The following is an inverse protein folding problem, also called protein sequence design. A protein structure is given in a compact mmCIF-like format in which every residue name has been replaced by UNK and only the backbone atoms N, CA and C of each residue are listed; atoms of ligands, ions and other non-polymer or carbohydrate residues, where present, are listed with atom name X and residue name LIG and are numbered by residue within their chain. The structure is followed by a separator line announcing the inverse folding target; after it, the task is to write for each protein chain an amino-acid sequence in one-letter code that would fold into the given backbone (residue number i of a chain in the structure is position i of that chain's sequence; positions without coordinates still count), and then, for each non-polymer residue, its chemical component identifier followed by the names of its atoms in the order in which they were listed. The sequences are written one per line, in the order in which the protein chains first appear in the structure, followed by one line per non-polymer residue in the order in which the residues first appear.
data_IF_006934270856
#
_entry.id   IF_006934270856
#
_cell.length_a   1.000
_cell.length_b   1.000
_cell.length_c   1.000
_cell.angle_alpha   90.00
_cell.angle_beta   90.00
_cell.angle_gamma   90.00
#
_symmetry.space_group_name_H-M   'P 1'
#
loop_
_entity.id
_entity.type
_entity.pdbx_description
1 polymer ?
#
# COMPACT_ATOMS: atom_id res chain seq x y z
N UNK A 1 27.71 -42.09 -6.51
CA UNK A 1 27.77 -40.80 -5.48
C UNK A 1 27.13 -40.13 -6.90
N UNK A 2 26.03 -39.41 -5.83
CA UNK A 2 25.17 -39.06 -6.48
C UNK A 2 26.13 -37.14 -6.28
N UNK A 3 25.23 -36.77 -7.85
CA UNK A 3 25.99 -34.85 -8.07
C UNK A 3 25.54 -33.97 -7.08
N UNK A 4 26.07 -33.39 -6.23
CA UNK A 4 25.64 -32.41 -5.32
C UNK A 4 24.36 -31.46 -6.38
N UNK A 5 23.40 -30.97 -6.34
CA UNK A 5 22.87 -29.92 -6.45
C UNK A 5 23.45 -28.72 -7.33
N UNK A 6 24.38 -28.18 -6.30
CA UNK A 6 24.84 -26.92 -6.63
C UNK A 6 26.06 -27.15 -7.76
N UNK A 7 26.22 -28.30 -8.38
CA UNK A 7 27.40 -29.01 -9.25
C UNK A 7 26.99 -29.07 -10.52
N UNK A 8 25.37 -29.01 -10.87
CA UNK A 8 23.93 -29.44 -11.48
C UNK A 8 24.23 -28.63 -12.81
N UNK A 9 24.65 -28.98 -13.57
CA UNK A 9 24.75 -28.43 -15.34
C UNK A 9 23.37 -27.79 -15.92
N UNK A 10 23.41 -26.95 -16.79
CA UNK A 10 21.79 -26.79 -17.29
C UNK A 10 21.35 -27.68 -18.22
N UNK A 11 21.73 -28.56 -18.80
CA UNK A 11 21.18 -29.49 -19.27
C UNK A 11 20.83 -30.64 -18.33
N UNK A 12 21.40 -31.03 -16.95
CA UNK A 12 21.20 -31.96 -16.11
C UNK A 12 19.83 -31.27 -15.28
N UNK A 13 19.86 -30.10 -15.20
CA UNK A 13 18.68 -29.32 -14.84
C UNK A 13 17.15 -29.51 -15.51
N UNK A 14 17.62 -29.30 -17.04
CA UNK A 14 16.38 -29.66 -17.59
C UNK A 14 16.09 -30.41 -17.91
N UNK A 15 16.96 -31.87 -17.97
CA UNK A 15 16.16 -32.96 -17.42
C UNK A 15 15.86 -33.59 -16.37
N UNK A 16 15.57 -33.26 -15.35
CA UNK A 16 15.50 -33.06 -14.13
C UNK A 16 14.48 -32.34 -12.95
N UNK A 17 13.99 -31.55 -13.87
CA UNK A 17 13.36 -29.98 -13.53
C UNK A 17 11.88 -30.99 -12.48
N UNK A 18 11.36 -31.96 -13.16
CA UNK A 18 10.40 -32.74 -12.14
C UNK A 18 11.33 -32.89 -10.39
N UNK A 19 12.02 -33.79 -10.22
CA UNK A 19 12.62 -34.08 -9.28
C UNK A 19 13.30 -32.65 -8.20
N UNK A 20 13.78 -32.05 -8.65
CA UNK A 20 14.21 -30.21 -8.44
C UNK A 20 12.92 -30.12 -7.79
N UNK A 21 11.92 -29.16 -8.47
CA UNK A 21 10.46 -28.73 -8.17
C UNK A 21 10.14 -29.53 -6.98
N UNK A 22 10.05 -30.73 -6.90
CA UNK A 22 9.88 -31.40 -5.19
C UNK A 22 10.51 -31.19 -4.32
N UNK A 23 11.85 -31.24 -4.58
CA UNK A 23 13.17 -30.89 -3.31
C UNK A 23 13.05 -29.77 -3.29
N UNK A 24 12.63 -28.89 -3.94
CA UNK A 24 12.53 -27.53 -3.80
C UNK A 24 11.17 -26.98 -2.46
N UNK A 25 10.29 -27.45 -3.06
CA UNK A 25 8.98 -27.54 -2.40
C UNK A 25 8.85 -27.65 -1.25
N UNK A 26 10.02 -28.77 -0.32
CA UNK A 26 9.72 -28.90 0.74
C UNK A 26 11.39 -28.63 1.71
N UNK A 27 12.01 -27.72 0.66
CA UNK A 27 12.94 -27.24 1.39
C UNK A 27 13.35 -26.67 3.09
N UNK A 28 14.57 -27.22 3.25
CA UNK A 28 14.77 -26.97 4.81
C UNK A 28 16.04 -25.76 5.07
N UNK A 29 16.98 -26.20 3.55
CA UNK A 29 18.29 -25.21 3.75
C UNK A 29 18.45 -24.38 2.48
N UNK A 30 19.26 -23.56 2.45
CA UNK A 30 19.21 -22.50 1.03
C UNK A 30 20.79 -22.62 0.88
N UNK A 31 21.44 -22.75 -0.11
CA UNK A 31 23.03 -22.48 -0.35
C UNK A 31 23.38 -21.08 -0.41
N UNK A 32 24.25 -21.10 0.43
CA UNK A 32 24.65 -19.45 0.69
C UNK A 32 25.30 -18.56 -0.37
N UNK A 33 26.04 -19.38 -1.69
CA UNK A 33 26.89 -18.72 -2.17
C UNK A 33 26.19 -18.93 -3.88
N UNK A 34 24.75 -20.04 -4.10
CA UNK A 34 24.07 -20.40 -5.26
C UNK A 34 22.62 -20.03 -5.31
N UNK A 35 22.15 -19.97 -3.81
CA UNK A 35 20.69 -19.71 -3.78
C UNK A 35 19.90 -20.92 -4.08
N UNK A 36 20.73 -22.41 -4.16
CA UNK A 36 19.77 -23.13 -4.57
C UNK A 36 19.05 -23.76 -3.13
N UNK A 37 17.53 -24.32 -3.07
CA UNK A 37 16.99 -24.68 -2.18
C UNK A 37 16.88 -26.41 -1.89
N UNK A 38 17.54 -27.02 -1.03
CA UNK A 38 17.11 -28.82 -0.95
C UNK A 38 16.31 -28.73 0.60
N UNK A 39 15.91 -29.91 0.77
CA UNK A 39 15.19 -30.93 2.15
C UNK A 39 16.87 -31.21 3.12
N UNK A 40 17.48 -32.01 2.12
CA UNK A 40 18.75 -32.68 2.25
C UNK A 40 19.85 -31.41 2.43
N UNK A 41 21.04 -31.05 3.34
CA UNK A 41 22.11 -30.41 3.74
C UNK A 41 23.05 -31.17 2.32
N UNK A 42 23.40 -32.46 2.21
CA UNK A 42 24.05 -32.97 1.23
C UNK A 42 24.15 -32.77 0.00
N UNK A 43 22.83 -32.13 -0.11
CA UNK A 43 22.93 -31.93 -2.04
C UNK A 43 23.43 -29.99 -2.28
N UNK A 44 23.81 -29.56 -1.03
CA UNK A 44 24.22 -28.35 -1.18
C UNK A 44 25.70 -28.08 -0.76
N UNK A 45 26.53 -26.99 -1.66
CA UNK A 45 27.91 -26.74 -1.03
C UNK A 45 28.17 -26.01 0.04
N UNK A 46 27.20 -25.07 0.30
CA UNK A 46 27.47 -24.29 1.85
C UNK A 46 25.67 -24.13 2.23
N UNK A 47 25.31 -25.12 2.58
CA UNK A 47 23.67 -25.43 3.56
C UNK A 47 23.79 -24.57 4.60
N UNK A 48 22.69 -23.21 4.27
CA UNK A 48 22.17 -22.71 5.80
C UNK A 48 20.86 -23.16 6.02
N UNK A 49 20.21 -22.98 7.18
CA UNK A 49 19.36 -23.83 7.76
C UNK A 49 17.87 -22.92 7.49
N UNK A 50 17.24 -22.72 7.06
CA UNK A 50 15.99 -21.75 6.85
C UNK A 50 15.24 -22.22 7.86
N UNK A 51 15.11 -21.14 9.07
CA UNK A 51 13.84 -21.37 9.88
C UNK A 51 13.19 -21.09 9.77
N UNK A 52 12.01 -21.95 9.36
CA UNK A 52 10.10 -21.71 8.92
C UNK A 52 9.37 -21.46 10.33
N UNK A 53 9.61 -19.80 10.23
CA UNK A 53 8.41 -19.61 11.29
C UNK A 53 7.24 -20.21 11.20
N UNK A 54 7.15 -21.29 12.01
CA UNK A 54 5.68 -22.24 12.53
C UNK A 54 4.57 -21.62 12.65
N UNK A 55 3.64 -21.09 10.98
CA UNK A 55 2.49 -20.84 11.51
C UNK A 55 1.95 -22.13 12.18
N UNK A 56 1.62 -22.65 13.31
CA UNK A 56 1.03 -23.56 14.03
C UNK A 56 -0.86 -23.44 12.93
N UNK A 57 -1.03 -24.62 11.82
CA UNK A 57 -2.53 -24.80 11.80
C UNK A 57 -2.17 -26.32 12.21
N UNK A 58 -3.24 -26.25 12.94
CA UNK A 58 -3.21 -28.09 13.70
C UNK A 58 -3.95 -29.21 12.75
N UNK A 59 -3.14 -30.21 12.97
CA UNK A 59 -3.45 -31.77 12.22
C UNK A 59 -4.48 -31.94 11.33
N UNK A 60 -4.95 -32.09 10.18
CA UNK A 60 -6.21 -32.74 10.03
C UNK A 60 -5.16 -33.52 8.20
N UNK A 61 -5.36 -34.83 8.22
CA UNK A 61 -4.59 -35.61 6.90
C UNK A 61 -4.60 -35.72 5.43
N UNK A 62 -3.76 -35.81 4.67
CA UNK A 62 -4.26 -36.02 3.22
C UNK A 62 -4.89 -35.18 2.36
N UNK A 63 -4.24 -34.60 1.64
CA UNK A 63 -4.19 -35.42 0.27
C UNK A 63 -3.88 -33.72 -0.77
N UNK A 64 -2.81 -34.21 -1.74
CA UNK A 64 -2.24 -33.28 -3.21
C UNK A 64 -3.18 -32.71 -3.62
N UNK A 65 -3.25 -31.66 -3.36
CA UNK A 65 -3.72 -30.50 -4.67
C UNK A 65 -3.80 -28.95 -4.23
N UNK A 66 -2.95 -28.63 -5.80
CA UNK A 66 -3.08 -27.24 -5.95
C UNK A 66 -4.46 -25.84 -6.01
N UNK A 67 -4.63 -25.56 -5.25
CA UNK A 67 -5.62 -24.63 -4.58
C UNK A 67 -5.36 -23.45 -4.18
N UNK A 68 -5.43 -22.44 -5.28
CA UNK A 68 -5.45 -20.77 -4.91
C UNK A 68 -6.22 -20.56 -3.42
N UNK A 69 -6.22 -19.95 -2.51
CA UNK A 69 -7.45 -19.91 -1.98
C UNK A 69 -8.67 -19.45 -2.41
N UNK A 70 -9.62 -20.59 -2.16
CA UNK A 70 -10.89 -20.38 -3.11
C UNK A 70 -11.01 -19.43 -2.10
N UNK A 71 -12.29 -18.27 -2.96
CA UNK A 71 -12.55 -17.09 -2.16
C UNK A 71 -14.16 -17.54 -1.85
N UNK A 72 -14.44 -17.84 -0.19
CA UNK A 72 -15.50 -18.38 0.37
C UNK A 72 -16.69 -16.96 -0.72
N UNK A 73 -17.22 -17.57 -1.28
CA UNK A 73 -18.28 -16.40 -2.21
C UNK A 73 -18.58 -15.25 -0.50
N UNK A 74 -18.57 -15.73 0.12
CA UNK A 74 -19.41 -15.02 1.50
C UNK A 74 -17.89 -13.99 2.04
N UNK A 75 -17.09 -14.41 1.52
CA UNK A 75 -15.52 -13.60 2.28
C UNK A 75 -15.66 -12.20 0.86
N UNK A 76 -15.67 -12.90 -0.34
CA UNK A 76 -15.64 -11.89 -1.47
C UNK A 76 -16.95 -10.81 -1.60
N UNK A 77 -18.25 -10.95 -1.02
CA UNK A 77 -19.38 -10.35 -0.81
C UNK A 77 -19.38 -9.31 -0.04
N UNK A 78 -18.37 -9.90 1.04
CA UNK A 78 -17.88 -8.82 2.46
C UNK A 78 -16.68 -7.84 1.78
N UNK A 79 -15.37 -8.37 1.19
CA UNK A 79 -14.65 -7.26 0.64
C UNK A 79 -15.27 -6.59 -0.24
N UNK A 80 -16.53 -6.62 -1.54
CA UNK A 80 -17.02 -6.04 -2.39
C UNK A 80 -17.92 -4.96 -1.69
N UNK A 81 -18.42 -5.43 -0.40
CA UNK A 81 -19.01 -4.66 0.43
C UNK A 81 -18.21 -3.67 0.91
N UNK A 82 -17.47 -3.96 1.67
CA UNK A 82 -16.71 -3.31 2.37
C UNK A 82 -15.53 -1.53 1.26
N UNK A 83 -15.47 -2.79 0.09
CA UNK A 83 -15.06 -1.71 -0.83
C UNK A 83 -15.49 -0.59 -1.39
N UNK A 84 -17.09 -1.06 -1.17
CA UNK A 84 -18.37 0.05 -1.90
C UNK A 84 -18.40 1.23 -0.94
N UNK A 85 -18.63 0.74 0.30
CA UNK A 85 -18.72 1.63 1.64
C UNK A 85 -17.92 2.45 1.42
N UNK A 86 -16.30 2.13 1.56
CA UNK A 86 -15.18 2.95 1.75
C UNK A 86 -15.61 3.67 0.12
N UNK A 87 -15.94 3.50 -0.84
CA UNK A 87 -16.28 4.47 -2.24
C UNK A 87 -16.64 5.75 -1.95
N UNK A 88 -18.10 5.43 -1.12
CA UNK A 88 -19.08 5.92 -0.84
C UNK A 88 -18.32 7.58 0.12
N UNK A 89 -17.78 6.70 1.04
CA UNK A 89 -17.04 7.80 1.96
C UNK A 89 -16.36 8.38 1.23
N UNK A 90 -15.37 8.08 0.16
CA UNK A 90 -14.39 9.20 -0.19
C UNK A 90 -15.19 10.14 -1.11
N UNK A 91 -16.19 9.72 -1.54
CA UNK A 91 -17.20 10.46 -2.65
C UNK A 91 -17.81 11.69 -1.56
N UNK A 92 -18.10 11.23 -0.45
CA UNK A 92 -18.80 12.55 0.57
C UNK A 92 -17.15 13.51 0.59
N UNK A 93 -15.85 12.80 1.16
CA UNK A 93 -15.07 13.74 1.65
C UNK A 93 -14.44 14.83 -0.13
N UNK A 94 -14.77 13.90 -0.86
CA UNK A 94 -14.57 15.33 -1.86
C UNK A 94 -15.39 16.30 -2.40
N UNK A 95 -16.96 15.98 -1.94
CA UNK A 95 -18.27 16.96 -1.99
C UNK A 95 -17.49 18.55 -0.91
N UNK A 96 -17.32 17.93 0.30
CA UNK A 96 -16.91 18.51 1.54
C UNK A 96 -15.71 19.31 1.06
N UNK A 97 -14.43 18.59 0.20
CA UNK A 97 -13.17 19.84 -0.35
C UNK A 97 -13.71 20.60 -1.27
N UNK A 98 -14.58 20.17 -2.47
CA UNK A 98 -15.43 21.04 -3.20
C UNK A 98 -16.40 22.38 -2.63
N UNK A 99 -16.67 21.99 -1.03
CA UNK A 99 -17.98 23.23 -0.68
C UNK A 99 -16.35 24.00 -0.27
N UNK A 100 -15.54 23.26 0.73
CA UNK A 100 -14.59 24.06 1.36
C UNK A 100 -14.02 25.18 0.04
N UNK A 101 -13.32 24.67 -0.99
CA UNK A 101 -12.86 25.57 -1.91
C UNK A 101 -14.14 26.88 -2.48
N UNK A 102 -14.70 26.34 -2.86
CA UNK A 102 -15.94 27.65 -3.40
C UNK A 102 -15.84 28.54 -1.95
N UNK A 103 -16.07 28.13 -0.80
CA UNK A 103 -16.18 29.14 0.04
C UNK A 103 -14.77 30.20 0.08
N UNK A 104 -13.80 29.37 -0.07
CA UNK A 104 -12.59 30.45 0.21
C UNK A 104 -12.20 31.12 -0.97
N UNK A 105 -13.05 30.88 -2.19
CA UNK A 105 -13.46 31.49 -3.52
C UNK A 105 -14.39 32.90 -3.35
N UNK A 106 -15.34 32.37 -2.87
CA UNK A 106 -16.02 33.98 -1.99
C UNK A 106 -15.42 34.59 -1.21
N UNK A 107 -14.85 34.26 -0.02
CA UNK A 107 -14.30 35.01 0.64
C UNK A 107 -13.02 35.69 -0.16
N UNK A 108 -11.69 35.37 -0.76
CA UNK A 108 -11.63 35.72 -1.31
C UNK A 108 -12.09 37.49 -2.46
N UNK A 109 -13.29 36.55 -3.04
CA UNK A 109 -14.07 38.10 -3.97
C UNK A 109 -14.11 38.73 -3.28
N UNK A 110 -14.80 38.58 -1.88
CA UNK A 110 -15.21 39.62 -0.90
C UNK A 110 -14.79 40.31 -0.19
N UNK A 111 -13.34 39.93 -0.15
CA UNK A 111 -12.42 40.42 0.11
C UNK A 111 -11.67 41.47 -0.65
N UNK A 112 -11.65 41.30 -1.78
CA UNK A 112 -11.13 41.90 -3.12
C UNK A 112 -12.27 43.12 -3.40
N UNK A 113 -13.51 42.91 -3.13
CA UNK A 113 -14.64 44.06 -3.03
C UNK A 113 -14.39 44.78 -2.06
N UNK A 114 -14.17 44.61 -0.87
CA UNK A 114 -14.43 45.21 0.53
C UNK A 114 -12.81 45.95 0.34
N UNK A 115 -11.51 45.41 -0.16
CA UNK A 115 -10.53 46.27 -0.44
C UNK A 115 -10.52 47.52 -1.46
N UNK A 116 -11.17 47.11 -2.26
CA UNK A 116 -12.04 48.54 -3.10
C UNK A 116 -12.52 49.26 -2.86
N UNK A 117 -13.48 48.81 -1.32
CA UNK A 117 -14.42 50.06 -0.81
C UNK A 117 -13.42 50.85 -0.12
N UNK A 118 -12.06 50.15 0.15
CA UNK A 118 -11.38 50.41 1.60
C UNK A 118 -10.37 51.61 0.80
N UNK A 119 -9.60 51.01 -0.33
CA UNK A 119 -9.01 51.77 -1.29
C UNK A 119 -9.45 53.29 -1.79
N UNK A 120 -10.84 53.44 -2.08
CA UNK A 120 -11.59 54.16 -2.36
C UNK A 120 -10.93 55.54 -1.55
N UNK A 121 -10.34 56.44 -1.93
CA UNK A 121 -9.88 57.65 -1.51
C UNK A 121 -11.05 57.74 -0.09
N UNK A 122 -11.00 57.89 0.98
CA UNK A 122 -12.08 58.66 1.86
C UNK A 122 -12.02 59.97 1.38
N UNK A 123 -12.83 60.53 0.79
CA UNK A 123 -12.81 62.45 0.86
C UNK A 123 -12.27 62.87 2.47
N UNK A 124 -10.95 63.35 2.86
CA UNK A 124 -10.61 63.75 4.12
C UNK A 124 -12.02 64.48 4.10
N UNK A 125 -12.86 64.22 5.13
CA UNK A 125 -13.91 65.40 5.56
C UNK A 125 -13.18 66.53 6.33
N UNK A 126 -12.34 67.53 6.25
CA UNK A 126 -11.78 68.68 6.61
C UNK A 126 -12.82 68.91 7.87
N UNK A 127 -12.29 68.54 8.73
CA UNK A 127 -13.00 68.83 10.18
C UNK A 127 -13.25 70.18 10.12
N UNK A 128 -14.30 71.24 9.44
CA UNK A 128 -13.93 72.69 9.62
C UNK A 128 -13.81 72.87 11.09
N UNK A 129 -12.93 73.59 11.67
CA UNK A 129 -12.65 74.11 12.93
C UNK A 129 -14.20 75.17 13.41
N UNK A 130 -14.89 74.81 14.65
CA UNK A 130 -15.32 75.43 15.22
C UNK A 130 -14.57 75.62 16.98
N UNK A 131 -13.54 76.27 16.59
CA UNK A 131 -12.75 76.92 17.70
C UNK A 131 -13.80 78.32 18.24
N UNK A 132 -14.49 77.83 18.95
CA UNK A 132 -15.15 78.55 19.73
C UNK A 132 -14.29 79.69 20.53
N UNK A 133 -14.17 81.24 19.66
CA UNK A 133 -13.59 82.00 20.72
C UNK A 133 -14.19 82.83 21.40
N UNK A 134 -14.24 82.28 23.25
CA UNK A 134 -14.83 83.06 23.81
C UNK A 134 -13.44 84.17 24.52
N UNK A 135 -13.76 85.53 24.15
CA UNK A 135 -13.34 86.26 24.88
C UNK A 135 -14.09 87.99 24.49
#
# INVERSE_FOLDING_TARGET
MVKRFCKMNRQEIAFSLDEINQLVAASDYVCRSCARSSCNKANLCKPIRIEKAQVQVADTKQDEQSVLPTPNKKAFKLAKKGLKKQRKQYKKLNKLLKKQQKLAKKQQKLQRKFEKLTQAPVPQVDLLDTGSSLH
#
